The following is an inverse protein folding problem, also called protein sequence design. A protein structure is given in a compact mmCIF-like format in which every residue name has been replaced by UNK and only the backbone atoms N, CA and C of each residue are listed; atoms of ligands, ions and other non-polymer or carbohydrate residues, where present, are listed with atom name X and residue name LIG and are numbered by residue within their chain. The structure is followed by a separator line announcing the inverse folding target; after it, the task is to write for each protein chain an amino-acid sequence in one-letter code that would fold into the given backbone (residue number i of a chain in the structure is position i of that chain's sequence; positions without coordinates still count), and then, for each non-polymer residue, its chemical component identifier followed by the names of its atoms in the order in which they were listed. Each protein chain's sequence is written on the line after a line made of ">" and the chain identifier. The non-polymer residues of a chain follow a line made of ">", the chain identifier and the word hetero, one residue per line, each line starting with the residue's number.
data_IF_842460268260
#
_entry.id   IF_842460268260
#
_cell.length_a   1.000
_cell.length_b   1.000
_cell.length_c   1.000
_cell.angle_alpha   90.00
_cell.angle_beta   90.00
_cell.angle_gamma   90.00
#
_symmetry.space_group_name_H-M   'P 1'
#
loop_
_entity.id
_entity.type
_entity.pdbx_description
1 polymer ?
#
# COMPACT_ATOMS: atom_id res chain seq x y z
N UNK A 1 6.69 18.37 10.62
CA UNK A 1 5.48 17.90 11.02
C UNK A 1 5.69 16.57 10.24
N UNK A 2 5.62 15.56 11.17
CA UNK A 2 5.34 14.25 10.47
C UNK A 2 4.04 13.63 9.93
N UNK A 3 4.33 13.58 8.32
CA UNK A 3 2.81 13.05 7.45
C UNK A 3 2.18 12.39 8.26
N UNK A 4 1.22 12.13 8.83
CA UNK A 4 0.44 10.61 9.23
C UNK A 4 0.15 10.45 7.78
N UNK A 5 1.42 9.23 8.03
CA UNK A 5 1.01 8.35 6.71
C UNK A 5 -0.02 7.03 7.01
N UNK A 6 -1.43 7.49 6.39
CA UNK A 6 -2.63 6.64 6.80
C UNK A 6 -2.26 5.46 6.46
N UNK A 7 -2.47 4.71 6.97
CA UNK A 7 -2.31 2.84 6.24
C UNK A 7 -3.85 2.39 5.84
N UNK A 8 -3.06 1.25 4.76
CA UNK A 8 -4.13 1.13 4.34
C UNK A 8 -4.45 -0.73 4.52
N UNK A 9 -5.07 -1.66 4.25
CA UNK A 9 -5.09 -2.99 4.37
C UNK A 9 -5.14 -3.34 2.84
N UNK A 10 -3.98 -4.07 2.08
CA UNK A 10 -4.07 -4.60 0.81
C UNK A 10 -4.14 -6.10 0.56
N UNK A 11 -4.89 -6.98 0.25
CA UNK A 11 -4.48 -8.64 0.53
C UNK A 11 -3.96 -8.99 1.76
N UNK A 12 -4.62 -8.52 2.93
CA UNK A 12 -4.89 -8.93 4.63
C UNK A 12 -3.25 -8.34 4.87
N UNK A 13 -2.16 -7.64 3.91
CA UNK A 13 -1.27 -6.62 4.37
C UNK A 13 -1.17 -5.11 4.72
N UNK A 14 -0.02 -4.44 5.39
CA UNK A 14 -0.57 -3.26 5.21
C UNK A 14 0.17 -2.43 4.64
N UNK A 15 -0.53 -1.35 3.58
CA UNK A 15 0.42 -0.82 2.80
C UNK A 15 0.26 0.93 3.20
N UNK A 16 1.10 1.78 2.29
CA UNK A 16 0.97 2.74 2.73
C UNK A 16 0.19 3.95 1.80
N UNK A 17 -1.12 4.71 2.24
CA UNK A 17 -1.59 5.91 1.62
C UNK A 17 -1.29 7.01 1.85
N UNK A 18 -1.72 8.14 1.14
CA UNK A 18 -1.95 9.22 0.98
C UNK A 18 -2.98 9.98 0.37
N UNK A 19 -3.42 10.83 1.32
CA UNK A 19 -4.73 11.73 0.54
C UNK A 19 -4.45 13.03 -0.04
N UNK A 20 -4.17 13.27 -1.20
CA UNK A 20 -4.08 14.60 -1.23
C UNK A 20 -5.59 15.33 -1.79
N UNK A 21 -5.54 16.41 -0.73
CA UNK A 21 -6.59 17.29 -0.64
C UNK A 21 -7.01 18.33 -1.61
N UNK A 22 -6.20 18.48 -2.89
CA UNK A 22 -6.44 19.26 -4.00
C UNK A 22 -6.77 18.32 -5.11
N UNK A 23 -6.61 17.03 -4.94
CA UNK A 23 -6.86 16.58 -6.46
C UNK A 23 -8.02 15.58 -5.70
N UNK A 24 -8.59 15.86 -4.90
CA UNK A 24 -9.44 14.36 -3.79
C UNK A 24 -9.17 12.87 -4.18
N UNK A 25 -7.96 12.94 -3.83
CA UNK A 25 -7.37 11.77 -4.42
C UNK A 25 -6.70 11.07 -3.62
N UNK A 26 -6.57 9.32 -3.56
CA UNK A 26 -5.90 8.18 -2.90
C UNK A 26 -4.64 7.73 -3.55
N UNK A 27 -3.38 8.13 -3.20
CA UNK A 27 -2.00 7.72 -3.70
C UNK A 27 -1.71 6.48 -2.81
N UNK A 28 -1.03 5.54 -3.16
CA UNK A 28 -0.42 4.39 -2.74
C UNK A 28 0.54 3.84 -3.35
N UNK A 29 1.27 3.73 -2.26
CA UNK A 29 2.97 2.84 -2.08
C UNK A 29 2.67 2.24 -3.45
N UNK A 30 3.46 2.14 -4.58
CA UNK A 30 3.77 1.40 -5.52
C UNK A 30 4.94 0.01 -4.86
N UNK A 31 6.01 0.57 -3.91
CA UNK A 31 7.02 -0.26 -3.92
C UNK A 31 5.83 -1.65 -2.62
N UNK A 32 5.15 -0.61 -2.03
CA UNK A 32 4.49 -1.83 -1.24
C UNK A 32 3.16 -2.59 -1.70
N UNK A 33 2.68 -1.54 -2.75
CA UNK A 33 2.12 -3.31 -3.62
C UNK A 33 2.84 -4.13 -3.84
N UNK A 34 4.07 -4.01 -5.14
CA UNK A 34 5.04 -4.90 -5.84
C UNK A 34 5.48 -5.77 -4.68
N UNK A 35 6.04 -5.72 -3.26
CA UNK A 35 6.12 -6.21 -2.19
C UNK A 35 5.05 -7.02 -2.07
N UNK A 36 3.89 -7.28 -1.86
CA UNK A 36 2.94 -7.93 -1.50
C UNK A 36 2.87 -8.83 -2.60
N UNK A 37 2.47 -8.37 -3.52
CA UNK A 37 2.32 -9.36 -4.98
C UNK A 37 3.39 -10.14 -4.94
N UNK A 38 4.26 -9.74 -4.94
CA UNK A 38 5.88 -11.09 -4.86
C UNK A 38 5.39 -12.03 -4.01
N UNK A 39 5.37 -11.53 -2.60
CA UNK A 39 4.92 -12.49 -1.75
C UNK A 39 3.86 -13.43 -2.00
N UNK A 40 2.81 -13.14 -2.28
CA UNK A 40 1.69 -13.75 -2.69
C UNK A 40 2.04 -15.18 -3.74
N UNK A 41 2.75 -14.58 -4.64
CA UNK A 41 3.41 -15.08 -6.10
C UNK A 41 3.97 -16.02 -5.43
N UNK A 42 5.13 -16.08 -4.73
CA UNK A 42 6.49 -17.35 -3.86
C UNK A 42 5.06 -17.86 -3.05
N UNK A 43 4.40 -17.91 -2.16
CA UNK A 43 3.43 -18.34 -1.49
C UNK A 43 2.29 -19.29 -2.15
N UNK A 44 1.86 -18.88 -3.55
CA UNK A 44 1.14 -19.73 -3.96
C UNK A 44 1.87 -20.98 -4.46
N UNK A 45 3.53 -21.06 -4.84
CA UNK A 45 4.54 -22.36 -5.41
C UNK A 45 4.71 -23.13 -4.30
N UNK A 46 4.10 -23.53 -3.03
CA UNK A 46 4.49 -24.14 -2.28
C UNK A 46 2.79 -24.93 -1.83
#
# INVERSE_FOLDING_TARGET
>A
MAEITKIAIFKGQKIRRHWDEKQEKWYFSVVDIVQVLEQISRKTSD
#
